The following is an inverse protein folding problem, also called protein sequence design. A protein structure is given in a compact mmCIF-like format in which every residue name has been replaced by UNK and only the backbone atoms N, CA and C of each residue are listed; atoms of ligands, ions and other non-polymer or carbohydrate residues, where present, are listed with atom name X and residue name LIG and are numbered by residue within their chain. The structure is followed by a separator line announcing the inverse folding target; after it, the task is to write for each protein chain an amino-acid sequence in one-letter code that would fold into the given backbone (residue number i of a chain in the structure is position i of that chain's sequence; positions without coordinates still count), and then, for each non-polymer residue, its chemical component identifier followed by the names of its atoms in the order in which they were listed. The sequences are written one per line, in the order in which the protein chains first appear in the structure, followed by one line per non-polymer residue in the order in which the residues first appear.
data_IF_837248180832
#
_entry.id   IF_837248180832
#
_cell.length_a   1.000
_cell.length_b   1.000
_cell.length_c   1.000
_cell.angle_alpha   90.00
_cell.angle_beta   90.00
_cell.angle_gamma   90.00
#
_symmetry.space_group_name_H-M   'P 1'
#
loop_
_entity.id
_entity.type
_entity.pdbx_description
1 polymer ?
#
# COMPACT_ATOMS: atom_id res chain seq x y z
N UNK A 1 -26.60 21.72 35.67
CA UNK A 1 -25.54 23.10 35.91
C UNK A 1 -24.80 23.00 34.60
N UNK A 2 -24.83 23.76 33.50
CA UNK A 2 -24.05 23.52 32.31
C UNK A 2 -22.74 24.57 32.74
N UNK A 3 -21.44 24.55 32.47
CA UNK A 3 -20.34 24.80 31.69
C UNK A 3 -20.08 25.11 30.45
N UNK A 4 -21.18 26.73 30.20
CA UNK A 4 -20.00 27.26 28.67
C UNK A 4 -18.65 27.45 28.55
N UNK A 5 -17.55 27.19 27.69
CA UNK A 5 -16.59 27.51 27.30
C UNK A 5 -16.01 28.05 26.47
N UNK A 6 -16.34 29.33 26.33
CA UNK A 6 -15.95 30.35 25.37
C UNK A 6 -14.68 30.24 24.39
N UNK A 7 -14.72 30.48 22.97
CA UNK A 7 -13.68 30.50 21.95
C UNK A 7 -12.78 31.96 22.16
N UNK A 8 -12.07 32.26 22.16
CA UNK A 8 -11.40 33.60 21.60
C UNK A 8 -11.13 33.50 19.69
N UNK A 9 -11.64 34.26 19.50
CA UNK A 9 -11.49 34.96 18.30
C UNK A 9 -10.22 35.61 18.11
N UNK A 10 -9.47 35.90 17.26
CA UNK A 10 -8.45 36.71 16.82
C UNK A 10 -8.09 36.85 15.64
N UNK A 11 -8.70 37.88 15.31
CA UNK A 11 -8.19 38.62 13.94
C UNK A 11 -7.40 39.37 14.21
N UNK A 12 -5.71 39.34 13.15
CA UNK A 12 -4.74 40.61 12.90
C UNK A 12 -4.97 40.60 12.06
N UNK A 13 -5.42 41.48 11.22
CA UNK A 13 -5.17 42.62 10.13
C UNK A 13 -3.80 43.55 10.54
N UNK A 14 -3.04 43.67 9.51
CA UNK A 14 -1.85 44.62 9.47
C UNK A 14 -1.35 45.03 8.26
N UNK A 15 -2.23 45.92 7.60
CA UNK A 15 -1.37 46.82 6.57
C UNK A 15 -0.29 47.36 6.81
N UNK A 16 0.61 47.25 6.01
CA UNK A 16 1.67 48.48 5.47
C UNK A 16 2.59 48.41 3.89
N UNK A 17 2.11 49.69 3.54
CA UNK A 17 2.70 50.43 2.67
C UNK A 17 3.85 51.02 2.10
N UNK A 18 4.04 50.77 0.45
CA UNK A 18 5.15 51.28 -0.41
C UNK A 18 6.43 51.69 0.16
N UNK A 19 7.50 51.60 -0.69
CA UNK A 19 8.04 52.17 -1.50
C UNK A 19 8.74 51.88 -2.18
N UNK A 20 8.34 53.08 -3.58
CA UNK A 20 8.94 53.05 -4.75
C UNK A 20 10.84 53.24 -4.58
N UNK A 21 11.76 52.26 -5.60
CA UNK A 21 12.99 52.20 -5.70
C UNK A 21 13.31 51.73 -7.30
N UNK A 22 13.14 52.91 -8.22
CA UNK A 22 14.27 52.71 -9.58
C UNK A 22 15.48 52.37 -9.94
N UNK A 23 16.08 51.24 -10.27
CA UNK A 23 17.03 51.44 -10.49
C UNK A 23 17.34 50.51 -12.39
N UNK A 24 17.16 51.28 -13.09
CA UNK A 24 17.59 50.81 -14.28
C UNK A 24 19.18 50.16 -14.43
N UNK A 25 19.35 48.78 -14.74
CA UNK A 25 20.81 48.22 -15.30
C UNK A 25 20.07 47.22 -16.34
N UNK A 26 20.94 47.32 -17.61
CA UNK A 26 21.11 47.10 -18.64
C UNK A 26 21.45 45.75 -18.83
N UNK A 27 21.04 45.05 -19.40
CA UNK A 27 21.73 43.73 -20.03
C UNK A 27 21.42 42.09 -19.55
N UNK A 28 21.49 41.84 -19.80
CA UNK A 28 22.13 40.09 -20.38
C UNK A 28 20.54 39.16 -20.89
N UNK A 29 20.12 38.42 -21.30
CA UNK A 29 19.11 38.22 -21.89
C UNK A 29 19.71 36.57 -21.38
N UNK A 30 19.22 36.01 -20.16
CA UNK A 30 19.07 34.60 -19.89
C UNK A 30 17.70 34.05 -20.50
N UNK A 31 17.84 33.18 -21.02
CA UNK A 31 16.87 32.29 -21.60
C UNK A 31 16.18 31.95 -20.63
N UNK A 32 14.35 31.66 -20.20
CA UNK A 32 13.70 30.78 -19.36
C UNK A 32 14.02 29.68 -19.70
N UNK A 33 14.69 28.80 -18.71
CA UNK A 33 14.66 27.60 -18.62
C UNK A 33 12.97 27.27 -18.32
N UNK A 34 12.27 26.66 -19.44
CA UNK A 34 11.54 25.97 -19.06
C UNK A 34 11.15 24.85 -18.04
N UNK A 35 10.72 25.10 -17.25
CA UNK A 35 10.22 24.46 -15.86
C UNK A 35 9.16 23.45 -16.26
N UNK A 36 9.44 22.24 -17.40
CA UNK A 36 8.38 21.20 -17.46
C UNK A 36 7.64 20.61 -16.46
N UNK A 37 6.51 21.24 -16.95
CA UNK A 37 5.51 20.73 -16.00
C UNK A 37 5.66 19.27 -16.26
N UNK A 38 6.10 18.55 -15.44
CA UNK A 38 6.32 17.18 -15.18
C UNK A 38 4.71 16.64 -14.75
N UNK A 39 3.91 16.24 -15.46
CA UNK A 39 2.57 15.82 -14.70
C UNK A 39 2.96 14.46 -13.55
N UNK A 40 2.03 15.04 -12.85
CA UNK A 40 1.72 14.08 -11.46
C UNK A 40 2.08 12.85 -11.77
N UNK A 41 2.65 12.03 -10.88
CA UNK A 41 2.92 10.68 -11.26
C UNK A 41 2.04 10.13 -10.70
N UNK A 42 0.74 9.60 -12.03
CA UNK A 42 -0.24 8.78 -12.13
C UNK A 42 -0.14 7.77 -11.06
N UNK A 43 -1.68 7.29 -10.63
CA UNK A 43 -1.67 6.41 -9.62
C UNK A 43 -1.57 4.66 -10.76
N UNK A 44 -1.65 5.16 -11.87
CA UNK A 44 -1.09 3.56 -12.60
C UNK A 44 -0.21 2.33 -12.07
N UNK A 45 0.59 2.80 -10.77
CA UNK A 45 2.23 2.07 -10.90
C UNK A 45 1.31 1.00 -9.83
N UNK A 46 0.35 1.40 -9.15
CA UNK A 46 -0.05 0.39 -7.83
C UNK A 46 -0.60 -1.14 -8.51
N UNK A 47 -1.63 -0.49 -9.85
CA UNK A 47 -1.59 -1.96 -9.61
C UNK A 47 -1.13 -3.16 -11.23
N UNK A 48 0.12 -2.29 -11.64
CA UNK A 48 0.59 -2.97 -12.66
C UNK A 48 1.68 -3.20 -11.62
N UNK A 49 2.41 -3.40 -10.49
CA UNK A 49 2.80 -3.77 -9.75
C UNK A 49 2.56 -5.34 -9.01
N UNK A 50 1.08 -5.10 -8.53
CA UNK A 50 0.29 -6.11 -8.42
C UNK A 50 0.53 -7.35 -9.06
N UNK A 51 -0.13 -7.05 -10.23
CA UNK A 51 -0.14 -7.68 -11.39
C UNK A 51 1.05 -8.76 -11.69
N UNK A 52 2.07 -8.33 -11.07
CA UNK A 52 3.37 -8.53 -11.80
C UNK A 52 4.06 -9.48 -10.63
N UNK A 53 3.73 -9.17 -9.43
CA UNK A 53 4.10 -9.81 -8.22
C UNK A 53 3.00 -11.45 -8.14
N UNK A 54 2.25 -11.36 -8.44
CA UNK A 54 1.42 -12.45 -8.44
C UNK A 54 1.89 -13.29 -9.60
N UNK A 55 2.16 -12.90 -11.05
CA UNK A 55 3.01 -13.75 -12.37
C UNK A 55 4.06 -14.05 -12.04
N UNK A 56 4.77 -13.07 -11.24
CA UNK A 56 6.49 -13.87 -10.63
C UNK A 56 6.13 -14.71 -9.39
N UNK A 57 5.61 -14.52 -8.51
CA UNK A 57 5.72 -15.73 -7.73
C UNK A 57 4.78 -16.96 -8.10
N UNK A 58 4.14 -16.94 -9.06
CA UNK A 58 3.23 -18.27 -9.94
C UNK A 58 4.44 -18.73 -10.84
N UNK A 59 4.91 -18.15 -11.23
CA UNK A 59 6.22 -18.32 -12.49
C UNK A 59 7.07 -19.14 -11.66
N UNK A 60 7.31 -18.90 -10.66
CA UNK A 60 8.79 -19.33 -9.81
C UNK A 60 8.02 -20.69 -8.71
N UNK A 61 6.71 -20.76 -8.71
CA UNK A 61 6.50 -21.76 -7.25
C UNK A 61 5.55 -23.02 -8.05
N UNK A 62 4.79 -22.18 -9.44
CA UNK A 62 3.94 -22.84 -9.83
C UNK A 62 2.29 -22.84 -9.43
N UNK A 63 1.59 -23.36 -9.80
CA UNK A 63 0.50 -23.40 -8.64
C UNK A 63 0.08 -24.75 -8.52
N UNK A 64 -1.47 -25.11 -7.68
CA UNK A 64 -2.10 -26.81 -7.52
C UNK A 64 -3.33 -25.72 -7.24
N UNK A 65 -4.53 -26.92 -7.98
CA UNK A 65 -6.10 -26.86 -7.55
C UNK A 65 -6.23 -26.81 -6.24
N UNK A 66 -6.75 -26.32 -5.45
CA UNK A 66 -7.23 -26.27 -3.89
C UNK A 66 -8.56 -25.76 -3.79
N UNK A 67 -9.10 -26.98 -2.82
CA UNK A 67 -10.96 -26.43 -2.48
C UNK A 67 -10.69 -27.28 -1.24
N UNK A 68 -10.84 -26.06 -0.09
CA UNK A 68 -11.21 -26.20 1.27
C UNK A 68 -11.89 -26.94 1.82
N UNK A 69 -13.37 -27.16 0.92
CA UNK A 69 -14.77 -27.67 1.07
C UNK A 69 -15.76 -28.12 -0.24
N UNK A 70 -16.67 -28.93 -0.37
CA UNK A 70 -17.20 -29.37 -1.38
C UNK A 70 -18.09 -28.31 -1.75
N UNK A 71 -18.55 -27.00 -1.10
CA UNK A 71 -19.27 -26.41 -0.95
C UNK A 71 -18.81 -24.92 -1.88
N UNK A 72 -17.39 -24.92 -2.14
CA UNK A 72 -16.48 -24.17 -2.45
C UNK A 72 -16.37 -24.30 -3.97
N UNK A 73 -16.01 -23.17 -4.90
CA UNK A 73 -15.48 -23.30 -5.97
C UNK A 73 -13.58 -23.56 -5.99
N UNK A 74 -13.41 -24.35 -6.68
CA UNK A 74 -11.40 -24.84 -6.43
C UNK A 74 -11.15 -23.47 -7.28
N UNK A 75 -10.26 -23.22 -6.62
CA UNK A 75 -8.85 -22.21 -6.77
C UNK A 75 -7.90 -22.48 -7.47
N UNK A 76 -6.89 -22.10 -8.41
CA UNK A 76 -5.66 -22.26 -8.69
C UNK A 76 -4.85 -21.50 -7.85
N UNK A 77 -4.59 -21.84 -6.90
CA UNK A 77 -3.32 -21.04 -5.45
C UNK A 77 -2.23 -21.24 -5.93
N UNK A 78 -0.71 -20.25 -5.46
CA UNK A 78 0.27 -20.75 -5.22
C UNK A 78 0.64 -21.77 -4.69
N UNK A 79 1.56 -22.80 -5.68
CA UNK A 79 2.11 -24.37 -5.01
C UNK A 79 3.41 -23.45 -3.71
N UNK A 80 3.23 -22.98 -2.48
CA UNK A 80 4.26 -22.48 -1.30
C UNK A 80 3.67 -22.23 -0.39
N UNK A 81 4.33 -22.62 0.84
CA UNK A 81 3.96 -21.86 2.26
C UNK A 81 5.21 -20.85 2.67
N UNK A 82 4.32 -19.51 2.75
CA UNK A 82 5.06 -18.75 3.18
C UNK A 82 5.00 -18.74 5.14
N UNK A 83 5.66 -18.36 5.43
CA UNK A 83 5.88 -18.09 6.87
C UNK A 83 6.95 -16.85 7.23
N UNK A 84 7.12 -16.56 8.57
CA UNK A 84 8.59 -15.75 9.28
C UNK A 84 9.79 -16.13 8.60
N UNK A 85 10.46 -15.24 7.83
CA UNK A 85 11.92 -15.47 7.30
C UNK A 85 11.72 -16.19 5.65
N UNK A 86 10.46 -16.19 5.18
CA UNK A 86 10.23 -16.51 3.65
C UNK A 86 10.66 -14.87 3.39
N UNK A 87 11.08 -15.13 1.74
CA UNK A 87 11.18 -13.76 0.75
C UNK A 87 11.06 -14.15 -0.65
N UNK A 88 11.16 -12.72 -1.24
CA UNK A 88 10.36 -12.82 -2.82
C UNK A 88 9.23 -12.37 -3.21
N UNK A 89 8.74 -13.27 -4.43
CA UNK A 89 7.66 -12.31 -5.33
C UNK A 89 6.42 -13.23 -4.65
N UNK A 90 6.50 -14.29 -4.17
CA UNK A 90 4.98 -14.96 -3.28
C UNK A 90 5.16 -14.04 -1.82
N UNK A 91 5.95 -13.78 -1.40
CA UNK A 91 5.70 -13.36 0.03
C UNK A 91 5.29 -11.35 -0.44
N UNK A 92 5.34 -10.75 -1.35
CA UNK A 92 5.16 -9.45 -2.07
C UNK A 92 3.64 -9.87 -1.96
N UNK A 93 3.10 -10.45 -3.21
CA UNK A 93 1.81 -10.53 -3.78
C UNK A 93 1.54 -11.43 -2.20
N UNK A 94 1.60 -11.90 -1.61
CA UNK A 94 0.23 -11.96 -0.24
C UNK A 94 0.38 -10.93 0.59
N UNK A 95 1.59 -9.88 0.77
CA UNK A 95 1.40 -8.71 1.44
C UNK A 95 0.87 -7.34 0.57
N UNK A 96 0.67 -7.89 -0.44
CA UNK A 96 -0.58 -7.16 -1.76
C UNK A 96 -2.36 -7.09 -1.42
N UNK A 97 -2.41 -8.66 -1.06
CA UNK A 97 -3.47 -8.65 -0.71
C UNK A 97 -4.21 -8.80 0.80
N UNK A 98 -3.11 -8.82 1.57
CA UNK A 98 -3.43 -8.34 2.96
C UNK A 98 -3.49 -6.97 3.03
N UNK A 99 -2.95 -6.16 2.74
CA UNK A 99 -2.46 -4.96 2.32
C UNK A 99 -4.24 -4.37 1.41
N UNK A 100 -4.83 -5.22 0.52
CA UNK A 100 -6.08 -4.97 -0.02
C UNK A 100 -7.28 -5.04 0.99
N UNK A 101 -6.87 -6.11 1.86
CA UNK A 101 -7.89 -6.41 2.64
C UNK A 101 -8.12 -5.70 4.14
N UNK A 102 -7.04 -5.91 4.94
CA UNK A 102 -7.19 -5.16 6.32
C UNK A 102 -6.43 -3.48 5.87
N UNK A 103 -5.81 -3.10 5.05
CA UNK A 103 -5.48 -1.95 4.78
C UNK A 103 -3.19 -2.05 5.24
N UNK A 104 -2.95 -1.45 4.57
CA UNK A 104 -1.51 -1.74 4.72
C UNK A 104 -0.84 -0.68 6.09
N UNK A 105 -0.42 -1.08 6.78
CA UNK A 105 0.35 -0.37 7.79
C UNK A 105 0.82 0.87 7.54
N UNK A 106 1.12 1.23 6.50
CA UNK A 106 2.33 2.45 5.91
C UNK A 106 3.10 1.83 4.58
N UNK A 107 3.55 3.27 4.37
CA UNK A 107 4.83 2.21 2.87
C UNK A 107 6.08 1.73 3.41
N UNK A 108 5.90 0.40 2.65
CA UNK A 108 7.12 -0.18 2.97
C UNK A 108 6.82 -1.72 3.09
N UNK A 109 5.43 -1.64 3.28
CA UNK A 109 4.48 -2.93 3.90
C UNK A 109 5.08 -4.38 2.58
N UNK A 110 4.74 -3.81 1.75
CA UNK A 110 5.03 -4.58 0.52
C UNK A 110 6.58 -4.61 0.09
N UNK A 111 7.22 -5.35 0.85
CA UNK A 111 8.63 -5.19 0.72
C UNK A 111 9.21 -6.68 -0.04
N UNK A 112 8.26 -7.31 0.18
CA UNK A 112 8.89 -8.77 -0.26
C UNK A 112 9.71 -9.59 1.16
N UNK A 113 9.28 -9.28 2.25
CA UNK A 113 9.73 -10.14 3.29
C UNK A 113 9.00 -10.41 4.47
N UNK A 114 8.97 -11.77 4.40
CA UNK A 114 8.25 -11.95 5.66
C UNK A 114 8.38 -12.07 6.93
N UNK A 115 8.50 -10.37 7.36
CA UNK A 115 8.65 -10.40 8.69
C UNK A 115 7.80 -9.94 9.98
N UNK A 116 8.13 -10.15 11.12
CA UNK A 116 7.18 -9.90 12.37
C UNK A 116 5.68 -8.90 11.84
N UNK A 117 5.35 -7.91 11.31
CA UNK A 117 5.07 -7.29 10.93
C UNK A 117 3.72 -7.82 9.89
N UNK A 118 4.11 -8.53 8.86
CA UNK A 118 3.60 -9.44 8.45
C UNK A 118 2.94 -10.52 8.82
N UNK A 119 4.01 -11.15 9.73
CA UNK A 119 3.28 -12.15 10.28
C UNK A 119 2.28 -11.98 11.01
N UNK A 120 2.44 -10.63 12.22
CA UNK A 120 0.78 -10.32 12.64
C UNK A 120 -0.13 -10.05 11.69
N UNK A 121 -0.07 -9.83 10.84
CA UNK A 121 -1.17 -9.36 9.03
C UNK A 121 -1.85 -10.39 8.79
N UNK A 122 -1.00 -11.72 9.14
CA UNK A 122 -0.94 -13.08 8.38
C UNK A 122 -2.50 -13.39 9.52
N UNK A 123 -1.97 -13.85 10.99
CA UNK A 123 -2.62 -13.86 11.63
C UNK A 123 -3.99 -13.13 12.19
N UNK A 124 -3.55 -11.35 11.72
CA UNK A 124 -5.07 -10.42 11.74
C UNK A 124 -6.05 -11.67 11.03
N UNK A 125 -5.72 -11.51 9.61
CA UNK A 125 -6.50 -12.01 8.82
C UNK A 125 -7.10 -13.33 8.78
N UNK A 126 -6.71 -14.15 9.29
CA UNK A 126 -6.63 -15.63 9.39
C UNK A 126 -7.69 -15.63 10.71
N UNK A 127 -7.55 -15.05 11.55
CA UNK A 127 -8.33 -14.84 13.00
C UNK A 127 -10.03 -14.11 12.18
N UNK A 128 -10.09 -13.32 11.17
CA UNK A 128 -11.05 -12.81 10.71
C UNK A 128 -11.65 -13.56 9.99
N UNK A 129 -10.92 -14.46 9.24
CA UNK A 129 -11.40 -15.34 8.03
C UNK A 129 -12.18 -16.71 8.96
N UNK A 130 -11.78 -16.99 9.78
CA UNK A 130 -12.25 -18.19 11.01
C UNK A 130 -11.65 -19.34 10.77
N UNK A 131 -9.98 -18.95 10.48
CA UNK A 131 -9.32 -19.92 9.71
C UNK A 131 -8.23 -20.17 11.43
N UNK A 132 -7.45 -21.07 11.41
CA UNK A 132 -6.49 -21.21 12.02
C UNK A 132 -5.32 -20.17 12.32
N UNK A 133 -5.03 -19.69 13.43
CA UNK A 133 -4.33 -18.32 13.39
C UNK A 133 -2.43 -18.55 13.82
N UNK A 134 -2.08 -19.48 12.89
CA UNK A 134 -0.84 -20.11 12.83
C UNK A 134 0.11 -19.19 12.42
N UNK A 135 -0.21 -17.91 12.03
CA UNK A 135 0.65 -17.29 10.98
C UNK A 135 1.49 -17.93 9.40
N UNK A 136 1.18 -18.79 8.71
CA UNK A 136 1.42 -19.37 8.06
C UNK A 136 0.44 -19.08 6.71
N UNK A 137 1.47 -18.52 5.86
CA UNK A 137 0.36 -18.86 4.43
C UNK A 137 0.46 -20.15 3.45
N UNK A 138 -0.65 -21.16 4.20
CA UNK A 138 -1.23 -22.48 3.51
C UNK A 138 -1.95 -22.21 2.74
N UNK A 139 -2.40 -23.30 1.81
CA UNK A 139 -3.33 -23.67 1.14
C UNK A 139 -4.34 -22.76 1.27
N UNK A 140 -5.00 -22.83 2.42
CA UNK A 140 -6.56 -22.73 3.17
C UNK A 140 -6.12 -21.09 3.28
N UNK A 141 -4.76 -20.63 3.64
CA UNK A 141 -4.85 -18.96 4.10
C UNK A 141 -4.61 -18.11 2.33
N UNK A 142 -4.25 -19.13 1.69
CA UNK A 142 -3.85 -18.49 0.08
C UNK A 142 -5.45 -18.35 -0.47
N UNK A 143 -6.07 -19.63 -0.34
CA UNK A 143 -7.43 -19.73 -0.93
C UNK A 143 -8.34 -18.62 -0.73
N UNK A 144 -8.73 -18.27 0.73
CA UNK A 144 -9.25 -16.74 1.13
C UNK A 144 -8.82 -15.65 1.01
N UNK A 145 -7.78 -15.37 1.16
CA UNK A 145 -6.80 -14.46 0.36
C UNK A 145 -7.02 -13.65 -0.69
N UNK A 146 -7.21 -14.79 -1.63
CA UNK A 146 -7.47 -14.81 -2.97
C UNK A 146 -9.37 -14.60 -3.52
N UNK A 147 -9.85 -15.41 -2.87
CA UNK A 147 -11.09 -15.26 -2.79
C UNK A 147 -12.53 -14.19 -2.46
N UNK A 148 -11.67 -13.20 -1.50
CA UNK A 148 -12.27 -11.97 -0.28
C UNK A 148 -11.68 -11.08 -1.06
N UNK A 149 -10.97 -11.03 -2.31
CA UNK A 149 -10.60 -9.58 -3.12
C UNK A 149 -11.35 -9.43 -4.18
#
# INVERSE_FOLDING_TARGET
VPRTGRRPDRTVAALATAAFGTALSLGATAAPAQAGDRPAAEPAATTYAAASSRSDCVNQVGTRIYRPSSDVVALKIPNVYLRQGSTGACVRYAQELLASQLGAPGPGFVDGIFGPTTNRYVRTFQGNAGLSVDGVVGPNTWYWLMTIN
#
